data_IF_679742122317
#
_entry.id   IF_679742122317
#
_cell.length_a   1.000
_cell.length_b   1.000
_cell.length_c   1.000
_cell.angle_alpha   90.00
_cell.angle_beta   90.00
_cell.angle_gamma   90.00
#
_symmetry.space_group_name_H-M   'P 1'
#
loop_
_entity.id
_entity.type
_entity.pdbx_description
1 polymer ?
#
# COMPACT_ATOMS: atom_id res chain seq x y z
N UNK A 1 3.41 -19.26 -35.20
CA UNK A 1 4.48 -18.28 -34.43
C UNK A 1 3.04 -17.66 -33.53
N UNK A 2 3.29 -18.02 -31.88
CA UNK A 2 2.65 -17.46 -31.00
C UNK A 2 3.93 -16.80 -30.50
N UNK A 3 3.80 -14.67 -30.66
CA UNK A 3 4.92 -14.37 -29.84
C UNK A 3 3.91 -13.89 -28.24
N UNK A 4 4.62 -14.35 -27.47
CA UNK A 4 4.32 -14.55 -26.21
C UNK A 4 5.01 -13.36 -25.34
N UNK A 5 5.30 -12.00 -26.00
CA UNK A 5 5.69 -10.92 -25.19
C UNK A 5 5.12 -10.38 -23.50
N UNK A 6 5.58 -11.44 -22.46
CA UNK A 6 4.85 -11.79 -21.30
C UNK A 6 6.33 -10.83 -20.85
N UNK A 7 5.96 -9.54 -20.69
CA UNK A 7 6.64 -8.22 -20.16
C UNK A 7 6.66 -8.90 -18.48
N UNK A 8 8.39 -8.84 -18.34
CA UNK A 8 8.66 -9.38 -16.92
C UNK A 8 8.16 -8.14 -16.08
N UNK A 9 7.17 -8.38 -15.59
CA UNK A 9 6.75 -7.33 -14.39
C UNK A 9 7.56 -7.97 -13.20
N UNK A 10 8.44 -6.95 -12.43
CA UNK A 10 9.44 -7.17 -11.27
C UNK A 10 8.69 -8.17 -10.31
N UNK A 11 9.40 -8.63 -9.75
CA UNK A 11 9.36 -9.43 -8.93
C UNK A 11 9.08 -8.69 -7.35
N UNK A 12 7.70 -7.76 -7.49
CA UNK A 12 7.92 -7.02 -6.04
C UNK A 12 7.16 -8.28 -5.26
N UNK A 13 7.81 -8.07 -3.64
CA UNK A 13 7.50 -8.43 -2.95
C UNK A 13 6.11 -8.01 -2.03
N UNK A 14 4.96 -8.30 -2.84
CA UNK A 14 3.52 -7.98 -2.24
C UNK A 14 3.01 -8.67 -1.03
N UNK A 15 1.84 -8.08 -0.18
CA UNK A 15 2.07 -9.24 0.84
C UNK A 15 0.65 -10.25 0.33
N UNK A 16 1.42 -11.32 0.96
CA UNK A 16 0.87 -13.16 0.59
C UNK A 16 -1.09 -13.01 1.32
N UNK A 17 -1.83 -13.32 -0.04
CA UNK A 17 -3.19 -13.43 0.56
C UNK A 17 -3.76 -14.47 -0.67
N UNK A 18 -4.99 -15.06 0.44
CA UNK A 18 -5.75 -16.30 -0.36
C UNK A 18 -7.06 -15.19 -0.71
N UNK A 19 -7.88 -15.40 -2.15
CA UNK A 19 -8.81 -14.86 -2.37
C UNK A 19 -9.99 -16.11 -2.03
N UNK A 20 -10.59 -15.77 -1.54
CA UNK A 20 -12.01 -16.59 -0.86
C UNK A 20 -13.63 -16.68 -1.57
N UNK A 21 -13.18 -15.30 -2.55
CA UNK A 21 -14.48 -14.79 -3.59
C UNK A 21 -13.97 -13.79 -4.22
N UNK A 22 -14.48 -13.85 -5.79
CA UNK A 22 -14.53 -12.73 -6.67
C UNK A 22 -15.57 -12.54 -7.27
N UNK A 23 -15.90 -11.17 -7.89
CA UNK A 23 -17.13 -10.87 -8.36
C UNK A 23 -16.41 -9.44 -9.44
N UNK A 24 -16.31 -9.85 -10.82
CA UNK A 24 -15.77 -9.02 -11.60
C UNK A 24 -14.28 -8.68 -10.77
N UNK A 25 -14.30 -7.03 -10.82
CA UNK A 25 -12.92 -6.56 -10.32
C UNK A 25 -13.05 -5.94 -8.96
N UNK A 26 -14.04 -6.95 -8.11
CA UNK A 26 -14.12 -7.23 -6.49
C UNK A 26 -14.21 -8.57 -5.93
N UNK A 27 -12.70 -8.40 -4.97
CA UNK A 27 -12.07 -9.99 -4.50
C UNK A 27 -12.60 -9.91 -2.71
N UNK A 28 -12.73 -10.25 -2.17
CA UNK A 28 -12.50 -10.92 -0.57
C UNK A 28 -11.34 -11.53 -0.32
N UNK A 29 -10.61 -11.29 0.04
CA UNK A 29 -9.32 -11.86 0.56
C UNK A 29 -9.09 -11.75 2.11
N UNK A 30 -8.01 -12.69 2.07
CA UNK A 30 -7.46 -13.06 3.60
C UNK A 30 -6.46 -13.06 3.43
N UNK A 31 -5.52 -11.83 4.01
CA UNK A 31 -3.92 -11.33 3.85
C UNK A 31 -3.42 -11.85 5.22
N UNK A 32 -2.25 -12.62 4.77
CA UNK A 32 -1.10 -13.75 6.03
C UNK A 32 -1.03 -12.25 7.07
N UNK A 33 -0.78 -12.59 7.77
CA UNK A 33 0.15 -11.51 9.03
C UNK A 33 1.38 -10.81 8.19
N UNK A 34 1.47 -9.39 8.46
CA UNK A 34 2.43 -8.81 7.72
C UNK A 34 2.94 -7.75 8.79
N UNK A 35 4.20 -7.67 8.45
CA UNK A 35 4.81 -6.13 9.34
C UNK A 35 4.77 -4.96 8.11
N UNK A 36 4.46 -3.89 8.63
CA UNK A 36 4.40 -2.55 8.50
C UNK A 36 5.39 -1.35 9.04
N UNK A 37 6.25 -0.81 8.32
CA UNK A 37 6.99 0.70 8.68
C UNK A 37 5.15 1.86 8.13
N UNK A 38 5.21 2.59 9.17
CA UNK A 38 4.20 3.46 9.05
C UNK A 38 4.39 4.84 9.80
N UNK A 39 3.44 5.89 9.41
CA UNK A 39 4.21 7.42 10.18
C UNK A 39 2.82 7.97 9.52
N UNK A 40 2.55 8.90 10.83
CA UNK A 40 1.15 9.45 11.03
C UNK A 40 1.85 10.89 10.76
N UNK A 41 1.09 11.67 9.73
CA UNK A 41 1.24 13.10 9.48
C UNK A 41 0.20 14.11 8.99
N UNK A 42 0.03 15.18 8.81
CA UNK A 42 -0.86 15.97 9.16
C UNK A 42 -0.93 17.19 7.89
N UNK A 43 -2.07 17.55 6.87
CA UNK A 43 -1.83 18.07 6.33
C UNK A 43 -3.21 17.69 4.92
N UNK A 44 -3.41 18.89 3.80
CA UNK A 44 -4.17 18.49 2.78
C UNK A 44 -3.08 16.49 1.99
N UNK A 45 -4.38 15.96 1.64
CA UNK A 45 -4.09 14.55 1.64
C UNK A 45 -2.50 14.47 0.56
N UNK A 46 -2.69 15.10 -0.61
CA UNK A 46 -1.33 14.89 -1.68
C UNK A 46 -0.36 15.40 -0.60
N UNK A 47 -0.25 16.59 0.12
CA UNK A 47 0.81 16.62 0.60
C UNK A 47 1.02 15.57 2.01
N UNK A 48 0.34 15.30 2.53
CA UNK A 48 0.32 14.49 3.80
C UNK A 48 0.99 13.14 3.26
N UNK A 49 0.48 13.06 2.09
CA UNK A 49 0.83 11.29 1.66
C UNK A 49 2.30 11.25 1.12
N UNK A 50 2.88 12.97 0.46
CA UNK A 50 4.48 13.39 0.15
C UNK A 50 4.71 13.26 1.37
N UNK A 51 4.99 13.59 2.51
CA UNK A 51 5.52 13.94 3.52
C UNK A 51 5.96 12.62 4.35
N UNK A 52 4.23 11.74 4.49
CA UNK A 52 4.68 10.20 5.01
C UNK A 52 5.50 9.41 4.59
N UNK A 53 5.30 9.40 2.73
CA UNK A 53 6.58 8.83 1.78
C UNK A 53 7.62 9.08 2.29
N UNK A 54 8.03 10.44 1.85
CA UNK A 54 9.88 10.65 2.12
C UNK A 54 10.06 10.23 3.37
N UNK A 55 9.49 10.58 5.26
CA UNK A 55 9.83 10.23 5.95
C UNK A 55 10.21 8.29 6.24
N UNK A 56 9.21 7.61 5.32
CA UNK A 56 9.44 6.00 5.28
C UNK A 56 10.71 5.83 4.51
N UNK A 57 10.79 6.43 3.02
CA UNK A 57 11.87 6.18 2.41
C UNK A 57 13.24 6.63 3.31
N UNK A 58 13.31 7.43 3.69
CA UNK A 58 14.71 8.05 4.46
C UNK A 58 15.06 6.77 5.61
N UNK A 59 14.14 6.04 6.24
CA UNK A 59 14.12 4.87 7.11
C UNK A 59 14.55 3.96 6.69
N UNK A 60 13.65 3.57 5.25
CA UNK A 60 14.01 2.71 4.38
C UNK A 60 15.36 2.64 3.58
N UNK A 61 16.27 3.77 3.22
CA UNK A 61 17.40 3.87 2.61
C UNK A 61 18.61 3.98 3.52
N UNK A 62 18.38 3.88 4.93
CA UNK A 62 19.52 3.83 6.19
C UNK A 62 19.45 5.09 7.64
N UNK A 63 18.34 5.56 6.79
CA UNK A 63 17.73 6.48 7.91
C UNK A 63 17.32 5.82 9.71
N UNK A 64 18.27 4.59 9.93
CA UNK A 64 17.80 3.73 11.29
C UNK A 64 19.36 3.62 11.96
N UNK A 65 18.93 2.97 12.69
CA UNK A 65 20.16 2.29 13.53
C UNK A 65 20.02 0.55 13.17
N UNK A 66 21.38 0.01 12.47
CA UNK A 66 22.81 0.27 11.87
C UNK A 66 22.91 1.39 11.05
N UNK A 67 22.56 2.29 10.21
CA UNK A 67 22.10 2.90 9.03
C UNK A 67 22.09 1.60 7.94
N UNK A 68 21.48 0.28 7.97
CA UNK A 68 21.31 -0.77 6.98
C UNK A 68 20.46 -0.25 5.38
N UNK A 69 20.33 -0.38 4.75
CA UNK A 69 19.61 -0.44 3.41
C UNK A 69 18.72 -1.66 3.66
N UNK A 70 16.97 -1.56 3.70
CA UNK A 70 16.27 -2.61 4.32
C UNK A 70 15.90 -2.78 2.62
N UNK A 71 16.14 -3.83 2.39
CA UNK A 71 16.21 -4.57 0.54
C UNK A 71 14.60 -4.33 0.41
N UNK A 72 14.87 -3.54 -0.10
CA UNK A 72 12.93 -3.47 -1.61
C UNK A 72 13.53 -4.01 -2.40
N UNK A 73 12.48 -4.98 -2.85
CA UNK A 73 12.50 -5.47 -4.44
C UNK A 73 12.21 -4.63 -5.43
N UNK A 74 12.59 -4.87 -6.58
CA UNK A 74 12.94 -3.79 -7.60
C UNK A 74 11.98 -3.13 -8.41
N UNK A 75 12.30 -1.77 -9.51
CA UNK A 75 13.32 -1.05 -9.02
C UNK A 75 13.44 -0.14 -8.22
N UNK A 76 14.62 0.15 -7.34
CA UNK A 76 15.06 1.83 -6.45
C UNK A 76 16.17 1.57 -7.38
N UNK A 77 16.27 2.35 -8.39
CA UNK A 77 17.41 2.81 -9.30
C UNK A 77 17.77 4.69 -8.54
N UNK A 78 18.82 4.88 -7.99
CA UNK A 78 19.47 5.74 -7.92
C UNK A 78 20.14 6.31 -9.13
N UNK A 79 19.65 7.15 -10.01
CA UNK A 79 20.57 7.77 -11.24
C UNK A 79 20.67 9.15 -10.23
N UNK A 80 22.15 9.89 -10.58
CA UNK A 80 21.65 11.63 -10.18
C UNK A 80 20.43 12.32 -11.20
N UNK A 81 19.64 12.44 -10.45
CA UNK A 81 18.25 13.37 -10.78
C UNK A 81 16.79 12.69 -10.87
N UNK A 82 17.00 11.39 -10.43
CA UNK A 82 16.02 10.76 -10.25
C UNK A 82 15.49 10.62 -9.09
N UNK A 83 13.68 10.16 -9.49
CA UNK A 83 12.80 10.14 -7.75
C UNK A 83 13.01 8.58 -7.76
N UNK A 84 12.71 8.96 -6.01
CA UNK A 84 12.57 7.48 -5.85
C UNK A 84 12.11 6.67 -5.89
N UNK A 85 12.31 5.17 -6.38
CA UNK A 85 11.16 4.40 -6.95
C UNK A 85 10.81 3.15 -5.54
N UNK A 86 9.43 2.84 -6.45
CA UNK A 86 8.43 2.78 -5.33
C UNK A 86 8.75 1.55 -4.45
N UNK A 87 8.23 1.38 -2.78
CA UNK A 87 7.69 0.66 -2.28
C UNK A 87 6.32 0.43 -2.59
N UNK A 88 5.96 -1.42 -3.20
CA UNK A 88 4.98 -1.44 -3.59
C UNK A 88 3.93 -2.76 -2.60
N UNK A 89 2.79 -2.27 -1.80
CA UNK A 89 2.02 -1.03 -1.87
C UNK A 89 2.45 0.09 -1.01
N UNK A 90 2.09 1.32 -1.53
CA UNK A 90 2.19 2.37 -0.62
C UNK A 90 0.33 2.02 0.13
N UNK A 91 0.42 2.07 1.31
CA UNK A 91 -1.01 2.39 2.16
C UNK A 91 -1.20 3.87 2.76
N UNK A 92 -2.37 3.89 2.16
CA UNK A 92 -2.90 5.29 2.76
C UNK A 92 -4.47 4.60 3.52
N UNK A 93 -4.47 5.53 4.68
CA UNK A 93 -5.60 5.55 5.59
C UNK A 93 -6.04 7.00 5.99
N UNK A 94 -6.84 7.68 5.93
CA UNK A 94 -7.66 8.36 7.03
C UNK A 94 -7.49 8.28 8.05
N UNK A 95 -7.10 9.26 8.86
CA UNK A 95 -6.72 8.62 10.46
C UNK A 95 -7.99 9.53 11.33
N UNK A 96 -8.91 10.18 10.26
CA UNK A 96 -10.01 10.84 10.81
C UNK A 96 -10.20 12.09 9.17
N UNK A 97 -11.02 13.27 9.94
CA UNK A 97 -11.81 13.67 9.00
C UNK A 97 -10.88 15.37 9.15
N UNK A 98 -9.69 15.54 9.81
CA UNK A 98 -9.10 16.61 10.52
C UNK A 98 -7.82 17.18 9.64
N UNK A 99 -7.66 16.18 8.71
CA UNK A 99 -6.22 16.01 7.90
C UNK A 99 -5.42 15.09 8.11
N UNK A 100 -5.63 14.32 9.01
CA UNK A 100 -4.62 13.53 9.48
C UNK A 100 -4.71 12.40 8.69
N UNK A 101 -3.31 11.84 8.32
CA UNK A 101 -2.84 10.89 7.17
C UNK A 101 -2.28 9.27 8.16
N UNK A 102 -2.32 8.55 7.66
CA UNK A 102 -1.64 7.17 7.92
C UNK A 102 -1.26 6.98 6.84
N UNK A 103 0.66 6.59 6.55
CA UNK A 103 1.53 5.91 5.62
C UNK A 103 1.71 4.98 5.65
N UNK A 104 2.25 4.32 5.15
CA UNK A 104 2.32 3.29 5.87
C UNK A 104 3.08 2.03 4.02
N UNK A 105 4.37 1.62 4.46
CA UNK A 105 4.75 0.62 3.66
C UNK A 105 4.71 -0.67 4.24
N UNK A 106 4.65 -1.82 3.00
CA UNK A 106 4.44 -3.44 3.54
C UNK A 106 6.34 -3.71 3.60
N UNK A 107 6.81 -4.48 5.09
CA UNK A 107 7.96 -4.73 5.01
C UNK A 107 7.87 -5.91 4.07
N UNK A 108 9.13 -6.22 3.30
CA UNK A 108 9.46 -7.65 2.97
C UNK A 108 9.45 -9.05 3.27
N UNK A 109 8.89 -10.31 3.09
CA UNK A 109 9.11 -11.29 3.58
C UNK A 109 10.40 -11.21 4.03
N UNK A 110 10.73 -12.13 5.27
CA UNK A 110 12.44 -11.99 5.51
C UNK A 110 12.88 -11.32 6.81
N UNK A 111 12.23 -10.63 7.27
CA UNK A 111 11.70 -9.55 8.50
C UNK A 111 11.37 -9.44 9.67
N UNK A 112 11.82 -9.47 10.92
CA UNK A 112 10.82 -10.16 12.19
C UNK A 112 10.91 -8.60 12.78
N UNK A 113 10.20 -8.13 13.89
CA UNK A 113 9.63 -7.11 14.19
C UNK A 113 11.39 -6.85 15.16
N UNK A 114 12.18 -8.12 15.65
CA UNK A 114 13.66 -8.43 15.85
C UNK A 114 14.96 -7.91 15.21
N UNK A 115 14.88 -8.29 13.65
CA UNK A 115 15.61 -8.41 12.65
C UNK A 115 15.33 -6.94 11.93
N UNK A 116 14.30 -6.23 12.04
CA UNK A 116 14.42 -4.74 11.30
C UNK A 116 15.22 -4.16 12.15
N UNK A 117 15.85 -2.75 10.86
CA UNK A 117 16.86 -1.75 12.02
C UNK A 117 15.69 -0.67 12.60
N UNK A 118 16.10 -0.20 13.92
CA UNK A 118 15.83 0.70 14.82
C UNK A 118 15.47 2.04 13.92
N UNK A 119 14.06 2.29 13.84
CA UNK A 119 14.09 3.84 13.03
C UNK A 119 14.88 5.13 13.79
N UNK A 120 15.49 5.81 13.80
CA UNK A 120 16.22 7.02 14.10
C UNK A 120 15.20 7.81 13.99
N UNK A 121 14.17 8.16 13.38
CA UNK A 121 12.82 9.07 13.40
C UNK A 121 11.93 8.51 14.40
N UNK A 122 11.59 9.16 15.66
CA UNK A 122 10.30 8.33 16.19
C UNK A 122 8.95 9.05 15.55
N UNK A 123 8.81 9.55 14.53
CA UNK A 123 7.76 9.21 13.69
C UNK A 123 6.83 7.88 13.49
N UNK A 124 8.61 7.22 12.98
CA UNK A 124 8.13 6.32 12.34
C UNK A 124 8.37 4.85 13.47
N UNK A 125 6.71 4.57 12.95
CA UNK A 125 6.69 2.82 13.86
C UNK A 125 6.30 2.10 13.39
N UNK A 126 6.97 0.59 13.39
CA UNK A 126 7.05 -0.85 13.09
C UNK A 126 6.21 -1.63 13.29
N UNK A 127 5.23 -2.13 12.87
CA UNK A 127 4.06 -3.33 13.83
C UNK A 127 3.96 -4.47 13.01
N UNK A 128 3.29 -5.24 14.09
CA UNK A 128 3.02 -6.32 12.99
C UNK A 128 1.04 -6.09 12.88
N UNK A 129 0.61 -6.27 11.77
CA UNK A 129 -0.54 -6.51 11.33
C UNK A 129 -0.76 -8.31 11.03
N UNK A 130 -1.68 -8.59 12.27
CA UNK A 130 -2.58 -9.89 12.50
C UNK A 130 -3.18 -10.16 10.98
N UNK A 131 -3.30 -11.59 10.89
CA UNK A 131 -4.05 -11.89 10.04
C UNK A 131 -5.26 -11.35 9.47
N UNK A 132 -6.05 -10.47 8.38
CA UNK A 132 -7.07 -10.05 8.26
C UNK A 132 -7.64 -10.03 6.97
N UNK A 133 -8.97 -9.79 7.05
CA UNK A 133 -10.23 -10.25 5.91
C UNK A 133 -10.30 -8.58 5.23
N UNK A 134 -10.33 -8.60 4.17
CA UNK A 134 -10.60 -7.39 3.75
C UNK A 134 -11.57 -7.71 2.51
N UNK A 135 -12.33 -7.04 2.00
CA UNK A 135 -12.94 -6.44 0.64
C UNK A 135 -12.58 -5.50 -0.15
N UNK A 136 -12.29 -5.83 -1.00
CA UNK A 136 -10.99 -5.15 -2.21
C UNK A 136 -11.03 -4.70 -3.61
N UNK A 137 -12.06 -3.64 -4.33
CA UNK A 137 -11.72 -3.59 -5.64
C UNK A 137 -10.45 -2.68 -5.72
N UNK A 138 -10.02 -3.74 -7.39
CA UNK A 138 -9.27 -3.36 -8.37
C UNK A 138 -9.23 -2.25 -9.38
N UNK A 139 -8.64 -1.10 -9.68
CA UNK A 139 -9.03 -0.36 -10.84
C UNK A 139 -7.82 0.46 -11.42
N UNK A 140 -8.24 1.01 -12.53
CA UNK A 140 -7.18 1.50 -13.45
C UNK A 140 -7.04 3.20 -13.38
N UNK A 141 -6.49 4.21 -13.62
CA UNK A 141 -6.44 5.54 -13.94
C UNK A 141 -5.65 6.21 -12.95
N UNK A 142 -6.20 7.64 -12.79
CA UNK A 142 -5.07 8.65 -12.01
C UNK A 142 -6.05 8.45 -10.66
N UNK A 143 -5.02 8.43 -9.49
CA UNK A 143 -5.92 8.57 -7.63
C UNK A 143 -5.84 9.98 -7.84
N UNK A 144 -6.23 10.52 -7.93
CA UNK A 144 -7.43 11.55 -8.12
C UNK A 144 -9.16 10.87 -6.99
N UNK A 145 -9.53 12.14 -6.65
CA UNK A 145 -10.35 11.96 -5.32
C UNK A 145 -11.69 11.56 -6.07
N UNK A 146 -12.36 12.10 -7.21
CA UNK A 146 -13.58 11.49 -7.81
C UNK A 146 -13.48 10.36 -8.45
N UNK A 147 -12.14 9.75 -8.75
CA UNK A 147 -11.84 7.84 -9.21
C UNK A 147 -12.08 7.13 -7.78
N UNK A 148 -11.14 7.68 -7.00
CA UNK A 148 -11.34 6.82 -5.81
C UNK A 148 -12.63 6.98 -5.01
N UNK A 149 -13.18 8.35 -4.83
CA UNK A 149 -14.51 8.50 -4.62
C UNK A 149 -15.99 7.25 -4.88
N UNK A 150 -15.60 7.35 -6.90
CA UNK A 150 -16.56 6.64 -7.16
C UNK A 150 -16.11 5.01 -6.49
N UNK A 151 -14.74 4.20 -6.56
CA UNK A 151 -15.01 2.67 -6.72
C UNK A 151 -15.08 2.27 -4.88
N UNK A 152 -14.98 3.63 -3.89
CA UNK A 152 -14.87 3.20 -2.51
C UNK A 152 -16.19 3.06 -2.71
N UNK A 153 -17.37 3.79 -3.28
CA UNK A 153 -18.72 3.88 -3.36
C UNK A 153 -19.32 2.14 -3.88
N UNK A 154 -18.69 1.72 -5.03
CA UNK A 154 -18.42 0.48 -5.39
C UNK A 154 -18.29 -0.43 -4.72
N UNK A 155 -17.36 -0.75 -4.04
CA UNK A 155 -16.62 -1.31 -2.78
C UNK A 155 -17.60 -1.63 -1.78
N UNK A 156 -18.57 -0.09 -1.25
CA UNK A 156 -19.23 -0.52 -0.36
C UNK A 156 -20.60 -0.73 -0.57
N UNK A 157 -21.28 -0.91 -2.02
CA UNK A 157 -22.28 -0.88 -2.22
C UNK A 157 -22.40 -2.36 -2.06
N UNK A 158 -21.25 -3.09 -3.06
CA UNK A 158 -21.07 -4.56 -2.97
C UNK A 158 -20.85 -5.10 -1.44
N UNK A 159 -20.26 -4.64 -0.74
CA UNK A 159 -19.76 -4.88 0.82
C UNK A 159 -21.55 -5.07 1.56
N UNK A 160 -22.23 -4.22 1.18
CA UNK A 160 -23.72 -4.14 1.93
C UNK A 160 -24.67 -5.01 1.32
N UNK A 161 -24.53 -5.61 0.17
CA UNK A 161 -24.91 -6.54 -1.13
C UNK A 161 -25.00 -7.76 -0.33
N UNK A 162 -23.30 -8.44 -0.30
CA UNK A 162 -23.22 -9.64 0.35
C UNK A 162 -23.40 -9.54 2.14
N UNK A 163 -23.84 -8.83 2.18
CA UNK A 163 -24.21 -8.76 4.25
C UNK A 163 -22.46 -8.76 4.72
N UNK A 164 -21.47 -7.89 4.21
CA UNK A 164 -20.52 -7.63 5.00
C UNK A 164 -20.78 -6.81 5.91
N UNK A 165 -20.15 -6.85 7.07
CA UNK A 165 -20.12 -5.74 8.46
C UNK A 165 -17.91 -5.60 8.41
N UNK A 166 -18.33 -3.93 7.56
CA UNK A 166 -16.73 -2.95 7.28
C UNK A 166 -16.40 -2.61 8.46
N UNK A 167 -15.33 -2.72 8.81
CA UNK A 167 -14.57 -2.15 9.81
C UNK A 167 -13.53 -0.79 9.78
N UNK A 168 -13.68 -0.11 10.55
CA UNK A 168 -12.78 1.11 10.07
C UNK A 168 -12.59 1.55 8.97
N UNK A 169 -11.45 2.59 8.41
CA UNK A 169 -11.27 3.53 7.78
C UNK A 169 -11.03 2.85 6.61
N UNK A 170 -11.48 3.21 5.12
CA UNK A 170 -10.86 2.30 3.96
C UNK A 170 -9.02 2.67 3.50
N UNK A 171 -8.96 1.75 3.49
CA UNK A 171 -7.29 1.66 2.77
C UNK A 171 -7.08 1.80 1.42
N UNK A 172 -5.69 2.92 0.68
CA UNK A 172 -5.61 3.29 -0.34
C UNK A 172 -4.60 2.80 -0.82
N UNK A 173 -4.25 1.54 -1.68
CA UNK A 173 -3.03 0.97 -2.08
C UNK A 173 -2.77 1.12 -3.31
N UNK A 174 -1.29 1.09 -3.90
CA UNK A 174 -1.14 2.39 -4.92
C UNK A 174 0.07 1.32 -5.26
N UNK A 175 0.34 0.48 -6.35
CA UNK A 175 1.27 -0.06 -6.82
C UNK A 175 2.34 -0.01 -7.49
N UNK A 176 1.87 1.15 -8.39
CA UNK A 176 2.67 1.57 -9.81
C UNK A 176 3.61 3.13 -9.17
N UNK A 177 4.92 3.29 -9.80
CA UNK A 177 5.33 4.25 -9.95
C UNK A 177 5.04 5.58 -10.66
N UNK A 178 5.13 6.71 -10.20
CA UNK A 178 4.76 8.23 -11.16
C UNK A 178 4.83 8.21 -12.67
N UNK A 179 5.37 7.49 -13.12
CA UNK A 179 5.77 7.19 -14.61
C UNK A 179 5.18 5.99 -15.34
N UNK A 180 4.23 5.20 -14.52
CA UNK A 180 3.35 4.33 -15.28
C UNK A 180 2.43 4.85 -15.46
N UNK A 181 2.02 4.72 -17.12
CA UNK A 181 0.88 5.29 -17.63
C UNK A 181 -0.65 5.01 -17.40
N UNK A 182 -1.26 5.59 -16.59
CA UNK A 182 -2.39 5.88 -15.98
C UNK A 182 -3.72 4.82 -16.40
N UNK A 183 -3.66 4.37 -17.79
CA UNK A 183 -4.36 3.05 -17.83
C UNK A 183 -3.03 1.56 -17.23
N UNK A 184 -2.40 1.95 -17.19
CA UNK A 184 -1.74 0.65 -16.96
C UNK A 184 -1.62 0.20 -15.42
N UNK A 185 -2.09 1.55 -14.82
CA UNK A 185 -1.84 1.40 -12.89
C UNK A 185 -2.52 0.30 -11.97
N UNK A 186 -2.35 -0.24 -11.15
CA UNK A 186 -3.14 -1.36 -10.71
C UNK A 186 -3.10 0.10 -8.93
N UNK A 187 -4.47 0.33 -8.56
CA UNK A 187 -5.00 0.88 -7.74
C UNK A 187 -5.66 -0.12 -6.79
N UNK A 188 -5.92 -0.18 -5.32
CA UNK A 188 -6.82 -0.87 -4.79
C UNK A 188 -7.41 -0.04 -3.85
N UNK A 189 -8.30 -0.14 -3.27
CA UNK A 189 -9.50 0.01 -2.68
C UNK A 189 -9.55 -1.13 -1.24
N UNK A 190 -9.47 -0.91 -0.37
CA UNK A 190 -9.68 -2.17 0.88
C UNK A 190 -10.32 -1.88 2.00
N UNK A 191 -11.13 -2.47 2.37
CA UNK A 191 -11.90 -1.97 3.27
C UNK A 191 -12.28 -3.31 4.45
N UNK A 192 -11.42 -3.37 5.69
CA UNK A 192 -11.82 -4.59 6.70
C UNK A 192 -13.16 -4.97 6.75
N UNK A 193 -13.38 -5.98 6.63
CA UNK A 193 -14.58 -7.24 6.88
C UNK A 193 -14.69 -8.38 8.34
N UNK A 194 -15.54 -8.31 8.81
CA UNK A 194 -15.87 -9.57 9.09
C UNK A 194 -17.45 -10.31 8.56
N UNK A 195 -17.75 -11.59 8.91
CA UNK A 195 -19.17 -11.83 8.50
C UNK A 195 -20.26 -11.38 9.74
#
# INVERSE_FOLDING_TARGET
LLAMSGTIMSQVNEPKFKVIKSHGNIEIRVYEPLLVAEVRVEGERKEGISKGFRILADYIFGNNAPSQKISMTAPVMQQPGEKIAMTAPVIQQATDHSGHWKVSFVIPAGYTLETLPQPNNSQVEVLSIAEKRYVVIRFSGLAGEGNLQKHLEELVKYARKVKLHTLGEPIFAFYNPPWTPPFLRRNEIMIEVKE
#
